data_IF_251523726641
#
_entry.id   IF_251523726641
#
_cell.length_a   1.000
_cell.length_b   1.000
_cell.length_c   1.000
_cell.angle_alpha   90.00
_cell.angle_beta   90.00
_cell.angle_gamma   90.00
#
_symmetry.space_group_name_H-M   'P 1'
#
loop_
_entity.id
_entity.type
_entity.pdbx_description
1 polymer ?
#
# COMPACT_ATOMS: atom_id res chain seq x y z
N UNK A 1 -3.01 -9.03 -7.66
CA UNK A 1 -3.48 -8.36 -8.61
C UNK A 1 -3.65 -8.50 -10.39
N UNK A 2 -4.92 -8.17 -10.92
CA UNK A 2 -5.06 -8.29 -12.01
C UNK A 2 -4.32 -7.88 -12.68
N UNK A 3 -3.79 -9.01 -13.86
CA UNK A 3 -2.94 -8.80 -15.03
C UNK A 3 -3.47 -8.71 -16.08
N UNK A 4 -2.72 -7.25 -16.96
CA UNK A 4 -3.67 -6.59 -18.03
C UNK A 4 -3.95 -7.81 -19.34
N UNK A 5 -3.49 -8.85 -19.43
CA UNK A 5 -3.52 -10.22 -19.84
C UNK A 5 -4.53 -10.32 -20.06
N UNK A 6 -5.09 -11.10 -18.11
CA UNK A 6 -6.49 -11.42 -18.10
C UNK A 6 -7.70 -10.61 -18.46
N UNK A 7 -6.83 -9.47 -18.21
CA UNK A 7 -8.43 -8.39 -18.49
C UNK A 7 -8.83 -8.15 -20.01
N UNK A 8 -7.77 -8.34 -20.94
CA UNK A 8 -7.73 -8.29 -22.65
C UNK A 8 -8.32 -9.62 -22.36
N UNK A 9 -7.88 -11.00 -22.08
CA UNK A 9 -8.72 -12.63 -22.66
C UNK A 9 -9.85 -12.18 -22.43
N UNK A 10 -10.18 -11.72 -21.09
CA UNK A 10 -12.02 -11.56 -20.31
C UNK A 10 -12.46 -10.57 -21.24
N UNK A 11 -12.19 -10.06 -21.43
CA UNK A 11 -13.28 -8.45 -22.41
C UNK A 11 -13.00 -9.16 -23.74
N UNK A 12 -12.14 -9.92 -24.41
CA UNK A 12 -12.55 -10.61 -25.60
C UNK A 12 -13.51 -11.21 -25.36
N UNK A 13 -13.64 -12.61 -24.46
CA UNK A 13 -14.54 -13.33 -23.91
C UNK A 13 -16.03 -13.03 -24.17
N UNK A 14 -16.03 -11.99 -22.96
CA UNK A 14 -17.31 -11.58 -22.50
C UNK A 14 -17.84 -10.84 -23.53
N UNK A 15 -17.20 -9.32 -24.44
CA UNK A 15 -18.14 -8.97 -25.44
C UNK A 15 -18.19 -8.86 -26.78
N UNK A 16 -17.47 -10.05 -27.50
CA UNK A 16 -17.64 -10.47 -28.58
C UNK A 16 -16.80 -9.68 -29.29
N UNK A 17 -17.71 -9.23 -30.48
CA UNK A 17 -16.41 -8.89 -31.34
C UNK A 17 -16.21 -6.70 -31.91
N UNK A 18 -15.45 -6.16 -31.74
CA UNK A 18 -15.61 -5.26 -32.45
C UNK A 18 -15.39 -4.09 -31.43
N UNK A 19 -16.09 -2.73 -31.59
CA UNK A 19 -15.68 -1.94 -30.62
C UNK A 19 -16.66 -1.85 -29.38
N UNK A 20 -17.51 -3.02 -28.71
CA UNK A 20 -17.92 -3.42 -27.72
C UNK A 20 -16.83 -3.58 -26.86
N UNK A 21 -15.75 -4.46 -27.61
CA UNK A 21 -14.33 -5.28 -26.58
C UNK A 21 -13.58 -3.81 -26.00
N UNK A 22 -13.53 -2.78 -27.14
CA UNK A 22 -12.76 -1.68 -27.20
C UNK A 22 -12.85 -0.87 -25.56
N UNK A 23 -14.54 -0.70 -25.67
CA UNK A 23 -15.45 -0.06 -24.98
C UNK A 23 -15.13 -0.90 -23.66
N UNK A 24 -15.34 -1.95 -23.60
CA UNK A 24 -14.65 -2.98 -22.15
C UNK A 24 -13.26 -2.51 -21.43
N UNK A 25 -12.84 -2.52 -22.41
CA UNK A 25 -11.28 -2.30 -21.85
C UNK A 25 -10.79 -0.79 -21.83
N UNK A 26 -10.92 -0.12 -22.43
CA UNK A 26 -11.03 1.38 -22.05
C UNK A 26 -12.09 1.55 -20.62
N UNK A 27 -12.55 0.68 -20.10
CA UNK A 27 -13.44 0.81 -19.12
C UNK A 27 -12.61 0.59 -18.04
N UNK A 28 -12.16 -1.25 -18.15
CA UNK A 28 -11.46 -2.04 -17.21
C UNK A 28 -10.07 -0.68 -17.15
N UNK A 29 -9.32 -0.28 -17.92
CA UNK A 29 -8.36 -0.02 -17.95
C UNK A 29 -8.44 1.90 -16.92
N UNK A 30 -9.66 1.88 -17.01
CA UNK A 30 -10.45 3.24 -16.76
C UNK A 30 -9.87 2.68 -14.60
N UNK A 31 -11.02 1.82 -14.49
CA UNK A 31 -11.29 1.40 -13.24
C UNK A 31 -9.76 0.91 -12.80
N UNK A 32 -8.96 0.19 -13.37
CA UNK A 32 -7.48 -0.17 -12.44
C UNK A 32 -6.58 0.93 -12.17
N UNK A 33 -7.21 2.24 -13.14
CA UNK A 33 -6.22 3.67 -12.65
C UNK A 33 -7.07 4.24 -11.39
N UNK A 34 -7.94 4.05 -11.10
CA UNK A 34 -8.70 4.24 -9.49
C UNK A 34 -8.34 3.57 -8.27
N UNK A 35 -7.39 1.81 -8.78
CA UNK A 35 -7.35 1.68 -7.47
C UNK A 35 -5.82 1.84 -7.17
N UNK A 36 -5.34 2.33 -5.52
CA UNK A 36 -4.26 2.98 -5.66
C UNK A 36 -3.28 1.36 -5.69
N UNK A 37 -1.81 2.23 -6.44
CA UNK A 37 -1.26 0.66 -6.34
C UNK A 37 -0.29 1.23 -4.77
N UNK A 38 0.34 0.32 -4.69
CA UNK A 38 1.60 0.26 -3.82
C UNK A 38 2.22 1.58 -3.06
N UNK A 39 3.01 1.41 -4.20
CA UNK A 39 3.91 2.29 -4.68
C UNK A 39 3.28 4.42 -4.36
N UNK A 40 2.12 4.36 -4.93
CA UNK A 40 1.49 5.29 -5.05
C UNK A 40 0.40 5.83 -3.67
N UNK A 41 0.34 4.50 -2.68
CA UNK A 41 0.14 4.52 -1.48
C UNK A 41 1.35 5.20 -0.52
N UNK A 42 2.66 4.49 -1.24
CA UNK A 42 3.72 5.02 -0.30
C UNK A 42 4.08 6.27 -0.58
N UNK A 43 3.98 6.76 -1.62
CA UNK A 43 4.19 8.26 -1.74
C UNK A 43 3.23 9.09 -1.09
N UNK A 44 1.81 8.89 -1.30
CA UNK A 44 0.70 9.60 -0.56
C UNK A 44 0.69 9.59 1.53
N UNK A 45 1.51 8.51 1.58
CA UNK A 45 1.68 8.31 3.00
C UNK A 45 3.14 9.30 3.87
N UNK A 46 4.59 9.37 2.21
CA UNK A 46 5.35 10.01 2.89
C UNK A 46 5.10 11.70 2.13
N UNK A 47 4.35 11.81 1.77
CA UNK A 47 3.49 13.37 1.35
C UNK A 47 3.29 13.69 2.40
N UNK A 48 1.97 13.26 3.39
CA UNK A 48 1.24 13.27 4.09
C UNK A 48 1.95 13.42 5.50
N UNK A 49 3.11 12.47 5.48
CA UNK A 49 4.13 12.75 6.44
C UNK A 49 5.04 13.99 6.85
N UNK A 50 5.82 14.29 5.50
CA UNK A 50 6.22 15.63 5.40
C UNK A 50 5.66 16.78 5.87
N UNK A 51 3.87 16.93 5.46
CA UNK A 51 2.99 18.10 5.82
C UNK A 51 2.61 17.60 6.92
N UNK A 52 2.97 16.77 7.75
CA UNK A 52 2.60 16.67 8.97
C UNK A 52 3.40 17.22 9.82
N UNK A 53 4.71 17.21 9.42
CA UNK A 53 6.02 17.36 10.05
C UNK A 53 6.67 16.45 11.06
N UNK A 54 6.19 15.07 10.60
CA UNK A 54 6.50 13.41 10.76
C UNK A 54 8.09 13.08 10.62
N UNK A 55 8.10 13.31 9.24
CA UNK A 55 9.49 13.20 8.75
C UNK A 55 9.98 14.25 7.71
N UNK A 56 10.85 14.25 7.26
CA UNK A 56 11.99 15.12 6.51
C UNK A 56 13.07 14.24 5.59
N UNK A 57 13.58 14.95 4.39
CA UNK A 57 14.19 14.78 3.58
C UNK A 57 15.95 14.14 4.27
N UNK A 58 16.13 14.91 5.43
CA UNK A 58 17.43 14.48 5.95
C UNK A 58 16.96 13.80 7.20
N UNK A 59 15.92 13.37 7.40
CA UNK A 59 15.43 12.04 8.60
C UNK A 59 16.60 11.33 8.42
N UNK A 60 17.13 10.90 9.65
CA UNK A 60 18.27 9.86 10.01
C UNK A 60 18.09 8.36 9.81
N UNK A 61 18.82 7.20 10.07
CA UNK A 61 18.16 6.19 10.24
C UNK A 61 17.67 5.83 11.91
N UNK A 62 18.47 6.34 12.81
CA UNK A 62 17.66 6.68 14.30
C UNK A 62 15.95 7.46 14.19
N UNK A 63 16.14 8.29 13.30
CA UNK A 63 14.50 9.16 13.19
C UNK A 63 13.39 8.04 12.98
N UNK A 64 13.77 7.46 11.93
CA UNK A 64 12.54 6.15 11.35
C UNK A 64 12.84 5.12 12.29
N UNK A 65 14.02 4.90 13.16
CA UNK A 65 14.01 3.80 13.87
C UNK A 65 12.82 4.09 15.16
N UNK A 66 12.73 5.61 15.65
CA UNK A 66 11.98 5.98 16.88
C UNK A 66 10.69 6.41 16.09
N UNK A 67 10.66 6.63 14.82
CA UNK A 67 9.36 6.55 14.49
C UNK A 67 8.74 5.39 14.61
N UNK A 68 9.07 4.30 13.89
CA UNK A 68 8.30 2.96 13.70
C UNK A 68 8.27 2.29 15.36
N UNK A 69 9.04 2.49 15.92
CA UNK A 69 8.89 2.27 17.31
C UNK A 69 7.84 2.57 18.30
N UNK A 70 7.77 4.32 17.47
CA UNK A 70 6.31 5.14 18.53
C UNK A 70 4.89 4.38 18.02
N UNK A 71 5.33 3.96 16.81
CA UNK A 71 3.84 2.98 16.29
C UNK A 71 4.04 1.74 16.52
N UNK A 72 5.01 0.76 16.95
CA UNK A 72 4.85 -0.29 17.65
C UNK A 72 4.42 -0.21 18.83
N UNK A 73 4.11 0.87 19.45
CA UNK A 73 4.08 0.95 21.12
C UNK A 73 2.73 1.01 20.96
N UNK A 74 1.83 1.83 20.16
CA UNK A 74 0.69 2.37 20.28
C UNK A 74 0.10 0.84 19.41
N UNK A 75 0.38 0.29 18.63
CA UNK A 75 -0.34 -1.13 18.31
C UNK A 75 -0.13 -2.10 19.85
N UNK A 76 0.81 -2.14 20.58
CA UNK A 76 0.87 -2.91 21.59
C UNK A 76 0.08 -2.64 22.50
N UNK A 77 -0.40 -1.44 22.56
CA UNK A 77 -1.69 -0.38 23.32
C UNK A 77 -2.66 -0.82 23.36
N UNK A 78 -3.08 -0.99 21.81
CA UNK A 78 -4.08 -1.23 21.39
C UNK A 78 -5.43 -2.70 21.47
N UNK A 79 -6.35 -2.15 21.31
CA UNK A 79 -7.36 -3.04 22.00
C UNK A 79 -7.82 -4.31 20.81
N UNK A 80 -7.62 -5.56 20.78
CA UNK A 80 -8.07 -6.74 19.59
C UNK A 80 -9.71 -6.55 19.36
N UNK A 81 -10.22 -6.02 20.06
CA UNK A 81 -11.77 -5.86 20.15
C UNK A 81 -12.63 -4.90 19.70
N UNK A 82 -12.06 -3.81 20.45
CA UNK A 82 -12.98 -2.31 20.68
C UNK A 82 -12.58 -1.49 19.44
N UNK A 83 -13.47 -1.42 18.85
CA UNK A 83 -13.55 -0.42 17.34
C UNK A 83 -12.59 0.97 17.44
N UNK A 84 -12.17 0.89 16.34
CA UNK A 84 -11.38 2.28 16.06
C UNK A 84 -12.38 3.28 15.94
N UNK A 85 -11.79 4.80 16.72
CA UNK A 85 -12.46 5.76 16.63
C UNK A 85 -13.02 6.04 15.04
N UNK A 86 -11.27 6.52 14.44
CA UNK A 86 -11.34 7.06 13.34
C UNK A 86 -11.96 6.51 11.84
N UNK A 87 -11.73 4.95 12.20
CA UNK A 87 -12.15 3.79 11.34
C UNK A 87 -12.89 2.54 11.75
N UNK A 88 -14.40 3.07 12.33
CA UNK A 88 -15.11 1.75 12.78
C UNK A 88 -15.63 0.76 12.32
N UNK A 89 -15.07 0.06 11.23
CA UNK A 89 -15.15 -0.65 10.79
C UNK A 89 -14.07 -1.94 11.02
N UNK A 90 -13.04 -1.16 11.93
CA UNK A 90 -12.16 -1.79 11.98
C UNK A 90 -11.67 -1.26 13.46
N UNK A 91 -10.54 -2.78 14.10
CA UNK A 91 -10.33 -2.65 15.62
C UNK A 91 -9.62 -1.79 15.97
N UNK A 92 -8.96 -0.64 16.78
CA UNK A 92 -8.08 -0.34 17.28
C UNK A 92 -6.60 -0.96 17.48
N UNK A 93 -6.74 -1.78 17.14
CA UNK A 93 -5.11 -3.17 16.87
C UNK A 93 -4.72 -2.68 15.46
N UNK A 94 -5.75 -3.13 14.64
CA UNK A 94 -5.76 -2.80 13.20
C UNK A 94 -5.42 -1.76 12.32
N UNK A 95 -5.73 -0.42 12.75
CA UNK A 95 -5.30 1.02 12.83
C UNK A 95 -3.91 0.74 12.97
N UNK A 96 -4.00 0.84 13.99
CA UNK A 96 -2.46 0.88 15.26
C UNK A 96 -1.50 -0.14 13.89
N UNK A 97 -1.78 -1.30 13.67
CA UNK A 97 -1.01 -2.17 12.61
C UNK A 97 -0.88 -1.50 11.55
N UNK A 98 -1.57 -0.91 11.00
CA UNK A 98 -1.61 0.09 9.75
C UNK A 98 -0.78 0.91 9.85
N UNK A 99 -0.83 1.87 10.47
CA UNK A 99 0.37 2.97 11.03
C UNK A 99 1.65 2.88 11.22
N UNK A 100 2.09 1.47 11.43
CA UNK A 100 3.38 0.64 11.72
C UNK A 100 3.38 0.36 9.96
N UNK A 101 2.64 -0.26 9.00
CA UNK A 101 2.69 -0.10 7.85
C UNK A 101 3.44 1.03 7.20
N UNK A 102 2.18 2.04 7.64
CA UNK A 102 2.64 3.44 6.27
C UNK A 102 3.67 4.56 7.33
N UNK A 103 4.44 4.13 8.03
CA UNK A 103 5.62 4.45 8.00
C UNK A 103 6.94 3.55 7.61
N UNK A 104 6.62 2.64 7.55
CA UNK A 104 7.45 1.65 6.79
C UNK A 104 7.33 2.29 5.65
N UNK A 105 6.67 2.33 4.86
CA UNK A 105 5.65 2.81 2.94
C UNK A 105 6.45 4.43 3.05
N UNK A 106 6.45 5.02 3.94
CA UNK A 106 7.13 6.26 4.21
C UNK A 106 8.49 6.46 3.81
N UNK A 107 9.10 5.54 4.64
CA UNK A 107 10.68 5.23 4.84
C UNK A 107 11.34 4.62 4.07
N UNK A 108 10.44 3.56 3.17
CA UNK A 108 10.86 2.94 1.99
C UNK A 108 10.76 4.36 0.61
N UNK A 109 9.59 4.89 0.30
CA UNK A 109 9.41 5.99 -0.41
C UNK A 109 10.70 6.81 -0.38
N UNK A 110 10.72 7.74 0.49
CA UNK A 110 11.55 8.47 1.41
C UNK A 110 13.23 8.03 0.47
N UNK A 111 13.66 7.00 0.87
CA UNK A 111 14.70 6.41 0.27
C UNK A 111 14.94 5.98 -1.40
N UNK A 112 13.73 6.03 -1.99
CA UNK A 112 13.75 5.75 -3.79
C UNK A 112 13.74 4.47 -4.14
N UNK A 113 12.98 3.61 -2.84
CA UNK A 113 12.78 2.45 -3.12
C UNK A 113 11.32 1.90 -3.53
N UNK A 114 11.40 1.30 -4.97
CA UNK A 114 10.47 0.76 -5.34
C UNK A 114 10.31 -0.32 -4.74
N UNK A 115 9.12 0.21 -3.77
CA UNK A 115 8.30 -0.55 -2.67
C UNK A 115 6.91 -2.07 -3.12
N UNK A 116 6.67 -2.26 -4.40
CA UNK A 116 6.55 -3.10 -5.17
C UNK A 116 7.62 -4.12 -5.36
N UNK A 117 8.38 -3.56 -5.98
CA UNK A 117 9.76 -4.57 -6.21
C UNK A 117 10.18 -5.33 -5.10
N UNK A 118 10.91 -4.53 -4.11
CA UNK A 118 11.81 -4.87 -2.93
C UNK A 118 10.55 -5.82 -2.43
N UNK A 119 9.26 -5.56 -2.10
CA UNK A 119 8.11 -6.41 -1.29
C UNK A 119 8.37 -7.63 -1.73
N UNK A 120 7.62 -7.88 -3.69
CA UNK A 120 8.43 -9.28 -4.00
C UNK A 120 9.07 -10.13 -4.23
N UNK A 121 10.08 -9.18 -4.55
CA UNK A 121 11.40 -10.09 -3.99
C UNK A 121 11.81 -10.80 -2.98
N UNK A 122 11.54 -10.02 -2.00
CA UNK A 122 11.89 -9.93 -0.50
C UNK A 122 10.97 -11.63 -0.61
N UNK A 123 9.75 -11.44 -0.22
CA UNK A 123 8.44 -12.39 0.16
C UNK A 123 8.36 -13.39 -0.95
N UNK A 124 9.62 -13.59 -2.36
CA UNK A 124 9.74 -14.64 -3.18
C UNK A 124 10.93 -15.65 -2.12
N UNK A 125 11.74 -14.66 -1.98
CA UNK A 125 13.21 -15.12 -1.12
C UNK A 125 13.07 -15.98 0.47
N UNK A 126 12.08 -15.10 1.00
CA UNK A 126 11.29 -15.96 2.35
C UNK A 126 10.70 -17.35 1.63
N UNK A 127 9.79 -17.32 0.50
CA UNK A 127 9.54 -18.72 -0.02
C UNK A 127 10.26 -19.93 0.03
N UNK A 128 11.92 -19.68 -0.06
CA UNK A 128 13.00 -20.50 0.02
C UNK A 128 13.13 -20.52 1.13
N UNK A 129 13.07 -19.77 2.18
CA UNK A 129 13.94 -19.79 3.80
C UNK A 129 12.98 -21.57 4.62
N UNK A 130 13.85 -22.41 4.67
CA UNK A 130 12.97 -23.41 5.52
C UNK A 130 13.46 -23.03 6.84
#
# INVERSE_FOLDING_TARGET
MIDRKTIHTEAARQCGHGTKTVSFELGAEWVLSQIPQINELAKQAHETAVKRGKTSEDASHLDTFFGILSELKGFREASEVEKSEHLPQYTQSQEELTDVLICCLTELHRRGVDVEKILTEKIEFNKTRV
#
